data_IF_420473601086
#
_entry.id   IF_420473601086
#
_cell.length_a   1.000
_cell.length_b   1.000
_cell.length_c   1.000
_cell.angle_alpha   90.00
_cell.angle_beta   90.00
_cell.angle_gamma   90.00
#
_symmetry.space_group_name_H-M   'P 1'
#
loop_
_entity.id
_entity.type
_entity.pdbx_description
1 polymer ?
#
# COMPACT_ATOMS: atom_id res chain seq x y z
N UNK A 1 5.55 -0.66 3.68
CA UNK A 1 6.55 -0.99 4.37
C UNK A 1 7.47 -1.53 3.68
N UNK A 2 8.78 -1.90 3.23
CA UNK A 2 9.35 -1.79 2.17
C UNK A 2 11.13 -2.93 2.91
N UNK A 3 10.72 -4.04 2.29
CA UNK A 3 11.93 -5.10 2.95
C UNK A 3 13.86 -3.92 2.91
N UNK A 4 14.00 -3.62 1.87
CA UNK A 4 14.64 -2.27 1.70
C UNK A 4 14.96 -1.49 3.35
N UNK A 5 13.80 -0.62 3.35
CA UNK A 5 13.62 -0.09 4.52
C UNK A 5 13.95 -0.68 5.26
N UNK A 6 13.40 -2.00 5.72
CA UNK A 6 13.67 -3.05 7.20
C UNK A 6 14.85 -3.02 7.02
N UNK A 7 15.89 -3.59 5.96
CA UNK A 7 17.63 -3.62 6.01
C UNK A 7 18.07 -2.53 5.89
N UNK A 8 17.99 -1.55 5.82
CA UNK A 8 18.36 0.13 6.05
C UNK A 8 18.13 -0.07 7.42
N UNK A 9 17.50 -0.31 8.03
CA UNK A 9 17.38 0.27 9.85
C UNK A 9 18.24 -1.24 10.46
N UNK A 10 18.04 -2.26 10.00
CA UNK A 10 19.33 -3.27 10.72
C UNK A 10 20.37 -3.15 10.79
N UNK A 11 20.78 -2.13 9.46
CA UNK A 11 22.39 -1.36 9.16
C UNK A 11 22.67 -0.34 9.95
N UNK A 12 21.69 0.75 9.96
CA UNK A 12 22.26 1.61 10.41
C UNK A 12 21.72 2.27 11.72
N UNK A 13 20.69 1.48 12.18
CA UNK A 13 19.96 1.80 13.63
C UNK A 13 19.57 0.22 14.59
N UNK A 14 20.75 -0.79 14.47
CA UNK A 14 20.71 -1.99 14.97
C UNK A 14 20.03 -2.13 16.61
N UNK A 15 20.31 -0.95 17.15
CA UNK A 15 20.19 -0.42 18.54
C UNK A 15 18.12 -0.61 18.47
N UNK A 16 17.82 0.27 17.40
CA UNK A 16 16.34 0.17 17.02
C UNK A 16 15.47 -1.11 16.71
N UNK A 17 16.20 -1.82 16.51
CA UNK A 17 15.68 -2.98 15.39
C UNK A 17 15.75 -3.92 16.54
N UNK A 18 16.47 -4.03 17.12
CA UNK A 18 16.75 -4.73 18.56
C UNK A 18 15.47 -3.97 19.54
N UNK A 19 15.00 -3.03 19.66
CA UNK A 19 14.29 -2.67 20.36
C UNK A 19 12.98 -2.87 19.53
N UNK A 20 12.30 -3.16 18.56
CA UNK A 20 11.36 -2.65 17.89
C UNK A 20 10.99 -4.47 17.93
N UNK A 21 9.58 -3.73 18.22
CA UNK A 21 8.53 -5.43 18.56
C UNK A 21 7.75 -5.86 17.55
N UNK A 22 7.12 -4.69 16.81
CA UNK A 22 6.61 -4.67 15.70
C UNK A 22 6.60 -4.06 14.29
N UNK A 23 7.41 -4.21 12.95
CA UNK A 23 6.99 -3.53 12.04
C UNK A 23 6.03 -3.78 10.75
N UNK A 24 5.62 -2.58 10.26
CA UNK A 24 3.76 -2.86 10.03
C UNK A 24 3.74 -1.48 9.14
N UNK A 25 2.78 -1.81 8.17
CA UNK A 25 2.49 -0.01 7.16
C UNK A 25 1.74 0.32 8.27
N UNK A 26 1.62 2.45 8.16
CA UNK A 26 1.02 3.04 8.75
C UNK A 26 0.00 2.68 8.98
N UNK A 27 -1.04 2.31 8.05
CA UNK A 27 -2.07 1.73 7.67
C UNK A 27 -2.76 0.90 9.07
N UNK A 28 -1.97 -0.36 8.40
CA UNK A 28 -2.07 -1.45 10.16
C UNK A 28 -1.62 -1.07 11.26
N UNK A 29 -0.89 0.04 11.37
CA UNK A 29 -0.91 0.88 12.36
C UNK A 29 -2.25 1.46 13.31
N UNK A 30 -2.14 2.35 12.02
CA UNK A 30 -3.64 2.78 12.61
C UNK A 30 -4.76 1.74 13.05
N UNK A 31 -5.23 0.48 12.14
CA UNK A 31 -6.15 0.22 12.40
C UNK A 31 -5.67 -1.26 13.89
N UNK A 32 -4.77 -1.22 13.95
CA UNK A 32 -4.23 -2.12 15.63
C UNK A 32 -4.47 -0.88 16.77
N UNK A 33 -4.03 0.60 16.50
CA UNK A 33 -4.56 1.61 17.94
C UNK A 33 -5.77 1.67 17.89
N UNK A 34 -6.92 1.68 16.35
CA UNK A 34 -8.63 1.27 16.99
C UNK A 34 -8.79 0.45 17.08
N UNK A 35 -8.45 -0.73 17.18
CA UNK A 35 -8.74 -1.98 17.78
C UNK A 35 -8.19 -3.32 18.45
N UNK A 36 -6.97 -2.60 18.83
CA UNK A 36 -6.05 -3.21 19.89
C UNK A 36 -5.48 -4.44 19.29
N UNK A 37 -5.48 -4.73 17.82
CA UNK A 37 -5.09 -6.11 17.21
C UNK A 37 -3.61 -6.16 16.72
N UNK A 38 -2.95 -6.44 16.69
CA UNK A 38 -1.85 -6.66 16.14
C UNK A 38 -2.07 -7.47 14.35
N UNK A 39 -2.48 -6.93 13.39
CA UNK A 39 -2.74 -7.61 12.20
C UNK A 39 -2.19 -6.88 10.94
N UNK A 40 -2.03 -7.51 9.94
CA UNK A 40 -1.77 -6.95 8.71
C UNK A 40 -2.77 -7.10 7.64
N UNK A 41 -3.07 -6.31 6.51
CA UNK A 41 -4.25 -6.19 5.57
C UNK A 41 -3.16 -7.07 4.44
N UNK A 42 -3.61 -7.96 3.69
CA UNK A 42 -3.44 -8.54 1.89
C UNK A 42 -2.84 -7.79 1.51
N UNK A 43 -3.80 -6.41 1.06
CA UNK A 43 -3.60 -5.44 0.39
C UNK A 43 -2.14 -4.66 0.63
N UNK A 44 -1.76 -4.35 1.61
CA UNK A 44 -0.32 -3.98 2.13
C UNK A 44 0.78 -4.84 2.21
N UNK A 45 0.53 -6.06 2.83
CA UNK A 45 2.02 -6.74 2.60
C UNK A 45 2.08 -7.20 1.02
N UNK A 46 0.95 -7.60 0.20
CA UNK A 46 1.01 -8.44 -1.11
C UNK A 46 2.35 -7.19 -2.26
N UNK A 47 1.60 -6.09 -2.21
CA UNK A 47 2.57 -4.63 -2.67
C UNK A 47 3.38 -4.37 -2.07
N UNK A 48 3.81 -4.72 -1.30
CA UNK A 48 5.08 -3.59 -0.03
C UNK A 48 5.91 -4.64 0.76
N UNK A 49 5.35 -6.34 0.70
CA UNK A 49 6.38 -6.49 1.51
C UNK A 49 6.65 -8.34 0.99
N UNK A 50 6.62 -8.48 -0.27
CA UNK A 50 6.34 -10.04 -1.25
C UNK A 50 6.17 -11.09 0.17
N UNK A 51 4.53 -10.78 -0.02
CA UNK A 51 3.93 -11.84 0.82
C UNK A 51 2.77 -12.19 -0.56
N UNK A 52 2.77 -13.48 -0.53
CA UNK A 52 1.05 -13.88 -1.16
C UNK A 52 0.21 -14.99 -0.38
N UNK A 53 -1.04 -14.93 -0.67
CA UNK A 53 -1.86 -15.67 0.15
C UNK A 53 -1.34 -17.16 0.36
N UNK A 54 -1.09 -17.53 -0.56
CA UNK A 54 -0.70 -19.19 -1.11
C UNK A 54 0.45 -19.74 -0.08
N UNK A 55 1.62 -18.96 -0.66
CA UNK A 55 2.78 -19.38 -0.11
C UNK A 55 3.66 -18.38 1.10
N UNK A 56 2.48 -17.33 1.64
CA UNK A 56 2.88 -16.94 2.51
C UNK A 56 4.56 -15.66 2.32
N UNK A 57 5.20 -15.40 3.06
CA UNK A 57 6.64 -14.53 2.61
C UNK A 57 7.77 -15.54 2.42
N UNK A 58 8.09 -14.86 1.20
CA UNK A 58 9.03 -15.81 0.73
C UNK A 58 10.55 -15.54 0.91
N UNK A 59 10.68 -16.56 2.29
CA UNK A 59 11.81 -16.37 3.29
C UNK A 59 12.99 -16.96 2.91
N UNK A 60 13.02 -17.78 1.65
CA UNK A 60 14.33 -18.37 0.83
C UNK A 60 15.03 -17.02 0.16
N UNK A 61 13.89 -16.34 -0.54
CA UNK A 61 14.51 -15.11 -0.93
C UNK A 61 15.15 -13.91 -0.04
N UNK A 62 14.57 -13.88 1.29
CA UNK A 62 15.54 -13.37 1.93
C UNK A 62 16.48 -13.76 2.71
N UNK A 63 16.81 -15.00 2.97
CA UNK A 63 17.52 -15.56 3.59
C UNK A 63 18.94 -15.37 2.22
N UNK A 64 18.71 -15.27 1.11
CA UNK A 64 19.93 -15.40 0.09
C UNK A 64 20.28 -13.42 -0.05
N UNK A 65 19.48 -12.54 0.27
CA UNK A 65 19.91 -11.34 0.59
C UNK A 65 20.72 -11.04 2.03
N UNK A 66 19.90 -11.23 2.92
CA UNK A 66 20.51 -11.39 4.48
C UNK A 66 20.38 -11.90 5.18
N UNK A 67 21.30 -13.00 6.19
CA UNK A 67 21.08 -13.84 6.79
C UNK A 67 19.93 -13.64 7.81
N UNK A 68 19.82 -12.90 8.36
CA UNK A 68 19.10 -12.16 9.46
C UNK A 68 17.72 -11.33 8.75
N UNK A 69 17.29 -11.42 7.42
CA UNK A 69 16.21 -10.70 7.10
C UNK A 69 14.93 -11.25 7.59
N UNK A 70 15.19 -12.69 7.24
CA UNK A 70 13.83 -13.52 7.39
C UNK A 70 13.54 -13.72 8.67
N UNK A 71 14.40 -13.77 9.81
CA UNK A 71 13.76 -14.22 11.06
C UNK A 71 13.68 -12.71 11.60
N UNK A 72 13.98 -11.51 11.13
CA UNK A 72 13.35 -10.37 11.24
C UNK A 72 12.02 -10.03 10.79
N UNK A 73 11.67 -10.69 9.82
CA UNK A 73 10.49 -10.77 8.59
C UNK A 73 9.13 -11.81 9.60
N UNK A 74 9.66 -12.73 10.07
CA UNK A 74 9.22 -13.89 11.10
C UNK A 74 9.03 -13.51 12.49
N UNK A 75 9.92 -12.60 13.09
CA UNK A 75 9.45 -12.57 14.34
C UNK A 75 8.60 -10.57 14.22
N UNK A 76 9.05 -9.95 13.48
CA UNK A 76 8.43 -8.42 13.65
C UNK A 76 7.36 -8.15 12.44
N UNK A 77 7.87 -8.42 11.45
CA UNK A 77 6.30 -8.36 10.09
C UNK A 77 5.28 -9.12 10.46
N UNK A 78 5.48 -10.34 10.28
CA UNK A 78 4.34 -11.24 10.10
C UNK A 78 3.49 -11.22 11.66
N UNK A 79 2.06 -11.36 10.98
CA UNK A 79 0.99 -11.46 11.67
C UNK A 79 -0.01 -11.51 11.64
N UNK A 80 -0.92 -12.19 11.84
CA UNK A 80 -2.31 -12.40 11.28
C UNK A 80 -2.81 -11.69 9.80
N UNK A 81 -3.34 -12.13 8.82
CA UNK A 81 -3.56 -11.39 7.52
C UNK A 81 -5.15 -11.14 7.53
N UNK A 82 -5.74 -10.32 7.20
CA UNK A 82 -7.16 -10.14 7.14
C UNK A 82 -7.26 -8.89 6.04
N UNK A 83 -7.86 -10.02 5.04
CA UNK A 83 -8.23 -9.75 3.86
C UNK A 83 -8.92 -8.40 3.49
N UNK A 84 -9.16 -7.26 2.38
CA UNK A 84 -10.03 -7.00 2.10
C UNK A 84 -11.38 -7.02 2.01
N UNK A 85 -12.19 -6.54 2.33
CA UNK A 85 -13.82 -7.32 2.50
C UNK A 85 -13.85 -7.63 3.67
N UNK A 86 -13.32 -7.77 4.42
CA UNK A 86 -13.09 -8.26 6.13
C UNK A 86 -13.23 -7.46 7.02
N UNK A 87 -13.90 -7.84 7.90
CA UNK A 87 -13.70 -7.01 9.99
C UNK A 87 -12.26 -7.37 10.71
N UNK A 88 -11.54 -6.48 10.50
CA UNK A 88 -10.71 -6.72 12.07
C UNK A 88 -10.89 -6.81 13.40
N UNK A 89 -11.99 -6.08 12.99
CA UNK A 89 -13.02 -6.29 14.37
C UNK A 89 -13.60 -5.12 15.04
N UNK A 90 -14.40 -4.51 15.85
CA UNK A 90 -14.86 -3.67 16.59
C UNK A 90 -13.84 -2.49 16.77
N UNK A 91 -14.18 -0.94 16.76
CA UNK A 91 -13.40 -0.41 17.38
C UNK A 91 -13.41 -0.61 18.92
N UNK A 92 -12.03 -0.03 19.80
CA UNK A 92 -11.66 -0.22 20.69
C UNK A 92 -12.68 0.71 21.98
N UNK A 93 -13.07 0.74 23.00
CA UNK A 93 -14.01 1.78 23.75
C UNK A 93 -13.26 2.54 24.22
N UNK A 94 -11.76 2.94 24.24
CA UNK A 94 -10.99 4.45 24.68
C UNK A 94 -11.10 5.40 22.87
N UNK A 95 -10.92 4.06 21.97
CA UNK A 95 -11.40 4.93 20.55
C UNK A 95 -12.36 5.22 20.52
N UNK A 96 -13.26 4.33 20.83
CA UNK A 96 -14.69 4.54 20.29
C UNK A 96 -15.35 6.13 21.35
N UNK A 97 -14.79 6.07 22.49
CA UNK A 97 -15.32 7.35 23.03
C UNK A 97 -14.28 8.61 22.41
N UNK A 98 -13.32 8.02 21.81
CA UNK A 98 -12.51 9.31 21.40
C UNK A 98 -12.84 9.74 20.34
N UNK A 99 -13.62 9.19 19.73
CA UNK A 99 -14.15 9.57 18.23
C UNK A 99 -14.99 9.69 18.06
N UNK A 100 -15.89 9.59 19.33
CA UNK A 100 -17.41 10.25 19.07
C UNK A 100 -18.25 8.80 18.66
N UNK A 101 -17.94 7.79 18.44
CA UNK A 101 -18.07 6.40 17.95
C UNK A 101 -18.79 5.74 18.79
N UNK A 102 -19.64 4.40 18.51
CA UNK A 102 -20.32 3.68 19.07
C UNK A 102 -19.19 2.29 18.90
N UNK A 103 -19.15 1.78 19.92
CA UNK A 103 -18.23 0.29 20.21
C UNK A 103 -18.65 -0.86 19.26
N UNK A 104 -19.94 -0.61 18.70
CA UNK A 104 -20.27 -1.79 17.75
C UNK A 104 -19.84 -0.94 16.19
N UNK A 105 -19.29 -0.27 16.20
CA UNK A 105 -18.67 -0.11 14.71
C UNK A 105 -17.71 -0.73 14.34
N UNK A 106 -17.67 -1.42 13.06
CA UNK A 106 -16.48 -2.27 12.49
C UNK A 106 -15.13 -1.68 12.11
N UNK A 107 -14.51 -1.85 12.21
CA UNK A 107 -12.96 -1.35 11.34
C UNK A 107 -12.64 -2.65 10.94
N UNK A 108 -12.48 -2.22 9.44
CA UNK A 108 -11.87 -2.98 8.11
C UNK A 108 -10.21 -2.83 8.12
N UNK A 109 -9.42 -3.76 7.81
CA UNK A 109 -8.09 -3.47 6.94
C UNK A 109 -7.77 -2.18 6.71
N UNK A 110 -6.94 -2.17 6.52
CA UNK A 110 -6.42 -0.89 5.70
C UNK A 110 -6.35 -0.81 4.25
N UNK A 111 -6.42 0.10 3.33
CA UNK A 111 -6.06 -0.17 1.89
C UNK A 111 -5.39 0.87 1.37
N UNK A 112 -4.22 0.54 0.70
CA UNK A 112 -3.53 1.29 -0.46
C UNK A 112 -4.62 2.63 -0.89
N UNK A 113 -4.37 4.21 -0.56
CA UNK A 113 -5.09 4.92 -1.23
C UNK A 113 -5.58 5.23 -2.39
N UNK A 114 -4.53 4.96 -3.42
CA UNK A 114 -5.15 4.52 -4.73
C UNK A 114 -6.00 3.08 -5.02
N UNK A 115 -5.26 2.04 -4.49
CA UNK A 115 -6.46 0.92 -4.43
C UNK A 115 -8.01 1.08 -3.60
N UNK A 116 -8.27 2.42 -3.03
CA UNK A 116 -9.60 2.46 -2.50
C UNK A 116 -10.01 3.61 -3.64
N UNK A 117 -9.44 4.38 -4.41
CA UNK A 117 -9.87 4.94 -5.11
C UNK A 117 -10.27 4.28 -6.32
N UNK A 118 -9.90 3.01 -6.77
CA UNK A 118 -10.92 2.51 -7.82
C UNK A 118 -11.78 1.96 -7.00
N UNK A 119 -12.24 1.33 -6.20
CA UNK A 119 -13.70 1.23 -5.25
C UNK A 119 -14.29 2.51 -5.24
N UNK A 120 -14.16 3.71 -4.83
CA UNK A 120 -14.64 4.58 -4.95
C UNK A 120 -15.28 5.28 -6.51
N UNK A 121 -14.71 4.89 -7.62
CA UNK A 121 -15.37 4.99 -8.65
C UNK A 121 -16.38 3.97 -9.53
N UNK A 122 -16.12 2.68 -8.49
CA UNK A 122 -16.86 1.92 -8.95
C UNK A 122 -16.36 0.55 -10.15
N UNK A 123 -15.39 0.82 -9.95
CA UNK A 123 -14.18 -0.38 -11.09
C UNK A 123 -14.00 -1.18 -9.99
N UNK A 124 -14.61 -2.15 -10.09
CA UNK A 124 -15.26 -3.59 -9.77
C UNK A 124 -14.97 -4.89 -10.55
N UNK A 125 -14.65 -4.82 -11.40
CA UNK A 125 -14.95 -5.55 -12.52
C UNK A 125 -13.37 -6.05 -13.31
N UNK A 126 -13.63 -7.54 -13.98
CA UNK A 126 -12.88 -7.79 -14.80
C UNK A 126 -12.17 -7.30 -15.90
N UNK A 127 -11.05 -6.73 -16.22
CA UNK A 127 -10.76 -6.12 -17.36
C UNK A 127 -10.68 -4.28 -17.19
N UNK A 128 -11.01 -4.04 -16.23
CA UNK A 128 -11.30 -2.78 -15.57
C UNK A 128 -9.56 -1.91 -15.47
N UNK A 129 -9.46 -0.99 -16.10
CA UNK A 129 -8.50 -0.07 -16.00
C UNK A 129 -8.60 1.22 -15.37
N UNK A 130 -8.21 1.52 -13.99
CA UNK A 130 -7.94 2.63 -13.23
C UNK A 130 -6.67 3.14 -13.67
N UNK A 131 -7.32 4.65 -13.79
CA UNK A 131 -6.27 5.91 -13.90
C UNK A 131 -5.76 6.63 -12.19
N UNK A 132 -5.16 6.93 -11.24
CA UNK A 132 -5.23 7.51 -10.34
C UNK A 132 -4.27 8.97 -11.13
N UNK A 133 -4.41 9.56 -11.39
CA UNK A 133 -3.57 10.75 -11.91
C UNK A 133 -3.43 11.74 -11.51
N UNK A 134 -1.97 12.66 -11.45
CA UNK A 134 -1.60 13.73 -10.73
C UNK A 134 -0.16 13.84 -11.09
N UNK A 135 0.69 14.09 -10.25
CA UNK A 135 1.82 14.74 -10.09
C UNK A 135 2.56 13.65 -10.67
N UNK A 136 2.45 11.97 -10.00
CA UNK A 136 2.22 10.86 -11.35
C UNK A 136 1.17 10.16 -11.60
N UNK A 137 1.22 9.32 -12.46
CA UNK A 137 0.00 8.62 -12.68
C UNK A 137 0.23 6.83 -11.60
N UNK A 138 -0.71 6.50 -10.93
CA UNK A 138 -0.73 5.35 -10.69
C UNK A 138 -2.20 4.58 -11.73
N UNK A 139 -1.14 3.19 -12.13
CA UNK A 139 -2.36 2.53 -13.16
C UNK A 139 -2.92 1.18 -12.45
N UNK A 140 -3.95 1.06 -12.07
CA UNK A 140 -4.30 -0.12 -11.67
C UNK A 140 -5.45 -1.06 -12.67
N UNK A 141 -4.71 -2.21 -12.64
CA UNK A 141 -5.96 -3.24 -13.55
C UNK A 141 -6.20 -4.20 -12.68
N UNK A 142 -7.51 -4.66 -12.41
CA UNK A 142 -8.50 -6.12 -12.32
C UNK A 142 -8.26 -7.13 -13.07
N UNK A 143 -7.79 -8.16 -13.05
CA UNK A 143 -8.25 -9.46 -13.46
C UNK A 143 -8.59 -10.63 -13.10
N UNK A 144 -9.22 -11.81 -13.76
CA UNK A 144 -9.55 -12.75 -12.69
C UNK A 144 -8.32 -13.94 -13.06
N UNK A 145 -7.06 -13.32 -13.82
CA UNK A 145 -6.05 -14.59 -14.48
C UNK A 145 -4.57 -13.69 -14.00
N UNK A 146 -3.60 -14.22 -13.31
CA UNK A 146 -1.97 -13.74 -13.12
C UNK A 146 -1.54 -13.65 -14.72
N UNK A 147 -0.95 -12.78 -15.13
CA UNK A 147 -0.28 -12.15 -16.33
C UNK A 147 1.03 -11.69 -15.79
N UNK A 148 2.52 -12.32 -16.43
CA UNK A 148 3.59 -11.38 -15.78
C UNK A 148 3.39 -10.27 -17.14
N UNK A 149 3.51 -9.14 -16.70
CA UNK A 149 3.51 -7.87 -17.29
C UNK A 149 4.69 -7.35 -16.88
N UNK A 150 5.56 -6.83 -18.10
CA UNK A 150 6.77 -6.34 -17.57
C UNK A 150 6.66 -5.11 -17.23
N UNK A 151 7.52 -4.45 -16.13
CA UNK A 151 7.59 -3.53 -15.63
C UNK A 151 6.42 -2.68 -14.65
N UNK A 152 5.43 -3.68 -14.21
CA UNK A 152 4.85 -3.68 -13.30
C UNK A 152 5.41 -3.34 -11.76
N UNK A 153 4.84 -2.53 -10.91
CA UNK A 153 5.01 -2.45 -9.27
C UNK A 153 4.27 -4.02 -8.75
N UNK A 154 3.46 -4.81 -8.90
CA UNK A 154 3.08 -6.02 -8.61
C UNK A 154 2.09 -6.53 -8.98
N UNK A 155 1.23 -7.78 -8.98
CA UNK A 155 -0.05 -8.33 -9.05
C UNK A 155 -0.33 -9.25 -7.83
N UNK A 156 -1.38 -9.02 -7.40
CA UNK A 156 -1.93 -9.30 -6.08
C UNK A 156 -3.10 -9.85 -5.91
N UNK A 157 -3.69 -10.82 -5.73
CA UNK A 157 -4.82 -11.47 -5.79
C UNK A 157 -5.97 -11.23 -4.41
N UNK A 158 -6.64 -10.66 -4.56
CA UNK A 158 -7.35 -10.32 -3.33
C UNK A 158 -7.30 -9.05 -2.89
N UNK A 159 -6.53 -8.14 -3.08
CA UNK A 159 -5.69 -7.18 -2.68
C UNK A 159 -6.71 -5.78 -2.63
N UNK A 160 -7.74 -5.77 -3.71
CA UNK A 160 -8.70 -4.70 -3.66
C UNK A 160 -10.03 -5.63 -3.92
N UNK A 161 -10.16 -6.59 -4.87
CA UNK A 161 -11.74 -6.83 -5.09
C UNK A 161 -11.17 -8.95 -4.22
N UNK A 162 -11.96 -9.04 -4.27
CA UNK A 162 -11.72 -10.88 -3.38
C UNK A 162 -10.92 -11.81 -4.44
N UNK A 163 -11.57 -11.84 -5.56
CA UNK A 163 -11.86 -12.46 -6.51
C UNK A 163 -10.54 -12.33 -7.80
N UNK A 164 -10.19 -11.34 -7.68
CA UNK A 164 -9.43 -10.56 -8.98
C UNK A 164 -8.06 -10.72 -8.32
N UNK A 165 -7.23 -10.67 -9.17
CA UNK A 165 -5.54 -9.79 -9.34
C UNK A 165 -5.59 -8.45 -9.80
N UNK A 166 -5.62 -7.77 -8.59
CA UNK A 166 -5.06 -6.09 -8.84
C UNK A 166 -4.00 -6.08 -9.30
N UNK A 167 -3.10 -5.20 -11.08
CA UNK A 167 -1.85 -4.84 -10.82
C UNK A 167 -1.75 -3.30 -10.72
N UNK A 168 -0.95 -3.16 -10.13
CA UNK A 168 -0.48 -1.95 -10.25
C UNK A 168 0.78 -1.28 -10.83
N UNK A 169 0.68 0.00 -11.54
CA UNK A 169 1.97 0.62 -12.27
C UNK A 169 2.16 1.78 -11.89
N UNK A 170 3.17 2.27 -12.35
CA UNK A 170 3.63 3.71 -11.90
C UNK A 170 4.15 4.02 -13.00
N UNK A 171 3.39 5.68 -13.65
CA UNK A 171 4.48 6.15 -15.09
C UNK A 171 4.59 7.73 -13.63
N UNK A 172 5.91 7.58 -13.80
CA UNK A 172 6.84 8.72 -12.82
C UNK A 172 6.28 10.22 -12.75
N UNK A 173 6.44 10.43 -13.51
CA UNK A 173 5.67 11.66 -13.93
C UNK A 173 4.78 12.15 -14.67
N UNK A 174 3.64 13.30 -14.74
CA UNK A 174 2.81 13.44 -15.42
C UNK A 174 2.47 15.03 -15.32
N UNK A 175 1.74 15.33 -14.30
CA UNK A 175 1.15 16.82 -13.56
C UNK A 175 2.49 17.65 -13.76
N UNK A 176 3.38 16.48 -12.75
CA UNK A 176 4.87 17.16 -12.19
C UNK A 176 5.68 17.62 -13.95
N UNK A 177 5.60 16.91 -14.86
CA UNK A 177 6.23 17.61 -15.86
C UNK A 177 5.92 18.28 -16.77
N UNK A 178 4.26 18.64 -16.57
CA UNK A 178 3.65 19.96 -16.85
C UNK A 178 3.73 21.24 -16.21
N UNK A 179 3.85 20.77 -14.27
CA UNK A 179 4.37 22.22 -13.57
C UNK A 179 5.88 22.37 -14.12
N UNK A 180 6.50 21.29 -14.28
CA UNK A 180 7.94 22.08 -14.93
C UNK A 180 8.49 22.97 -15.69
N UNK A 181 7.90 22.27 -17.11
CA UNK A 181 7.35 22.59 -18.40
C UNK A 181 6.62 24.36 -18.22
N UNK A 182 6.08 24.57 -17.59
CA UNK A 182 5.00 25.92 -17.48
C UNK A 182 5.91 26.85 -16.57
N UNK A 183 6.67 26.11 -15.53
CA UNK A 183 8.16 27.01 -15.28
C UNK A 183 9.32 27.48 -15.75
N UNK A 184 9.40 26.63 -16.80
CA UNK A 184 10.41 26.96 -17.20
C UNK A 184 9.90 27.59 -18.96
N UNK A 185 8.66 28.28 -19.05
CA UNK A 185 8.32 28.98 -20.07
C UNK A 185 8.97 29.95 -20.09
N UNK A 186 9.60 30.44 -21.89
CA UNK A 186 10.08 31.90 -21.91
C UNK A 186 8.84 32.72 -21.34
N UNK A 187 9.40 34.10 -20.62
CA UNK A 187 8.34 35.19 -20.45
C UNK A 187 7.58 35.50 -21.34
N UNK A 188 7.97 35.66 -22.14
CA UNK A 188 6.90 36.21 -23.13
C UNK A 188 5.65 35.30 -23.55
N UNK A 189 5.69 34.10 -23.32
CA UNK A 189 4.26 33.21 -23.40
C UNK A 189 3.86 33.55 -22.48
N UNK A 190 4.85 33.82 -20.67
CA UNK A 190 4.30 33.42 -19.78
C UNK A 190 3.03 35.08 -19.81
N UNK A 191 3.62 35.94 -20.38
CA UNK A 191 2.84 37.25 -20.50
C UNK A 191 1.82 37.27 -21.21
N UNK A 192 1.93 36.68 -22.06
CA UNK A 192 0.06 36.37 -23.15
C UNK A 192 -0.44 35.59 -22.80
N UNK A 193 -0.37 34.33 -21.71
CA UNK A 193 -1.65 34.06 -21.07
C UNK A 193 -2.06 34.45 -20.32
N UNK A 194 -1.54 35.29 -19.82
CA UNK A 194 -2.43 36.35 -18.94
C UNK A 194 -2.79 37.54 -19.13
N UNK A 195 -2.57 37.62 -20.44
CA UNK A 195 -3.27 38.70 -21.21
C UNK A 195 -4.54 37.83 -21.26
N UNK A 196 -4.73 36.93 -22.09
CA UNK A 196 -6.02 35.87 -22.53
C UNK A 196 -7.42 35.33 -21.60
N UNK A 197 -6.40 35.61 -19.71
CA UNK A 197 -7.40 34.94 -18.45
C UNK A 197 -8.26 36.58 -18.01
#
# INVERSE_FOLDING_TARGET
MDDPKIMEVMNRAPEIMEKTAYIMEAGDWIVNKLTNKNVRSNCGLGFKAFWEEETGFHYDLFDKIDPKLSKVIQDKVSAPVVNIGEAVGKLDDKMAQKLGLSKETMVSPFIIDAHASLLGIGSEKDKEMTMVMGTSTCHLMLNEKQHQVPGISGSVKGAIIPELFAYEAGQSAVGDLFEYVAKQAPKSYVDEAEIEI
#
